data_IF_411798497111
#
_entry.id   IF_411798497111
#
_cell.length_a   1.000
_cell.length_b   1.000
_cell.length_c   1.000
_cell.angle_alpha   90.00
_cell.angle_beta   90.00
_cell.angle_gamma   90.00
#
_symmetry.space_group_name_H-M   'P 1'
#
loop_
_entity.id
_entity.type
_entity.pdbx_description
1 polymer ?
#
# COMPACT_ATOMS: atom_id res chain seq x y z
N UNK A 1 49.14 -0.24 7.06
CA UNK A 1 48.35 -0.44 5.98
C UNK A 1 47.51 -1.14 6.56
N UNK A 2 45.78 0.01 6.70
CA UNK A 2 44.72 -0.78 7.46
C UNK A 2 43.48 -0.81 6.38
N UNK A 3 43.68 -2.29 5.74
CA UNK A 3 41.85 -2.16 5.41
C UNK A 3 41.22 -2.12 6.00
N UNK A 4 40.47 -0.81 5.17
CA UNK A 4 39.15 -0.01 6.07
C UNK A 4 37.75 -1.80 5.38
N UNK A 5 37.54 -2.35 6.05
CA UNK A 5 36.14 -3.26 5.46
C UNK A 5 34.71 -2.36 4.95
N UNK A 6 34.95 -1.51 4.29
CA UNK A 6 33.46 -1.17 3.68
C UNK A 6 32.45 -2.04 3.77
N UNK A 7 31.90 -2.42 4.95
CA UNK A 7 30.65 -3.24 5.09
C UNK A 7 29.56 -2.26 4.35
N UNK A 8 29.48 -2.30 2.76
CA UNK A 8 28.25 -2.02 2.44
C UNK A 8 26.92 -3.15 3.05
N UNK A 9 26.44 -2.79 4.29
CA UNK A 9 25.28 -3.68 4.19
C UNK A 9 24.34 -2.84 3.08
N UNK A 10 23.97 -3.94 2.24
CA UNK A 10 23.10 -3.96 0.86
C UNK A 10 21.42 -3.97 1.55
N UNK A 11 21.11 -2.81 1.79
CA UNK A 11 19.84 -2.25 2.24
C UNK A 11 18.76 -3.62 1.38
N UNK A 12 18.60 -4.59 1.25
CA UNK A 12 17.30 -4.71 0.41
C UNK A 12 16.39 -4.30 0.79
N UNK A 13 15.69 -3.20 0.13
CA UNK A 13 14.56 -2.65 0.22
C UNK A 13 13.51 -3.37 0.95
N UNK A 14 12.52 -2.82 1.63
CA UNK A 14 11.37 -3.64 2.89
C UNK A 14 10.22 -4.06 2.18
N UNK A 15 9.72 -5.22 2.32
CA UNK A 15 8.38 -5.69 1.15
C UNK A 15 7.20 -5.23 2.13
N UNK A 16 6.55 -5.59 1.22
CA UNK A 16 5.28 -5.67 2.46
C UNK A 16 4.46 -7.21 2.53
N UNK A 17 3.75 -7.20 3.78
CA UNK A 17 3.62 -8.16 4.06
C UNK A 17 1.80 -8.25 3.63
N UNK A 18 1.25 -7.53 2.79
CA UNK A 18 -0.01 -7.38 2.59
C UNK A 18 -0.49 -5.98 1.69
N UNK A 19 -1.73 -6.26 1.18
CA UNK A 19 -2.47 -5.02 0.20
C UNK A 19 -2.77 -3.90 1.10
N UNK A 20 -2.58 -4.31 2.60
CA UNK A 20 -3.60 -3.34 3.50
C UNK A 20 -2.28 -2.58 3.79
N UNK A 21 -1.29 -2.87 4.05
CA UNK A 21 0.03 -2.40 4.50
C UNK A 21 0.57 -2.17 3.61
N UNK A 22 0.07 -2.11 2.33
CA UNK A 22 1.05 -1.36 1.23
C UNK A 22 0.11 -0.06 0.96
N UNK A 23 -0.77 -0.25 1.01
CA UNK A 23 -2.03 0.74 0.94
C UNK A 23 -2.04 1.84 1.96
N UNK A 24 -2.47 1.58 2.97
CA UNK A 24 -2.22 2.33 4.16
C UNK A 24 -0.42 2.99 4.30
N UNK A 25 0.69 2.44 4.07
CA UNK A 25 1.49 3.12 3.86
C UNK A 25 1.61 4.30 2.39
N UNK A 26 1.20 4.03 1.24
CA UNK A 26 0.88 4.93 -0.10
C UNK A 26 0.00 5.63 0.52
N UNK A 27 -0.77 5.68 1.19
CA UNK A 27 -1.82 7.10 1.37
C UNK A 27 -1.10 7.60 2.70
N UNK A 28 -0.26 7.39 4.06
CA UNK A 28 0.71 8.01 5.03
C UNK A 28 1.37 8.42 3.54
N UNK A 29 2.53 8.12 2.91
CA UNK A 29 3.75 9.05 2.31
C UNK A 29 2.92 10.14 1.12
N UNK A 30 1.66 9.63 0.45
CA UNK A 30 1.35 10.80 0.03
C UNK A 30 0.57 12.14 0.64
N UNK A 31 0.11 11.56 2.14
CA UNK A 31 -0.05 12.96 3.10
C UNK A 31 1.25 13.43 3.45
N UNK A 32 2.26 12.48 3.54
CA UNK A 32 3.71 13.54 4.38
C UNK A 32 4.03 14.53 2.69
N UNK A 33 4.34 13.59 1.50
CA UNK A 33 4.60 15.02 0.35
C UNK A 33 4.05 16.21 0.00
N UNK A 34 2.40 16.13 0.20
CA UNK A 34 1.66 17.13 0.23
C UNK A 34 1.57 17.99 1.40
N UNK A 35 2.58 17.53 2.34
CA UNK A 35 2.29 18.51 3.52
C UNK A 35 1.33 18.77 4.62
N UNK A 36 0.80 17.97 4.36
CA UNK A 36 -0.15 17.28 5.71
C UNK A 36 -0.13 16.79 6.79
N UNK A 37 1.03 16.10 6.75
CA UNK A 37 1.67 15.61 7.74
C UNK A 37 3.25 15.90 7.74
N UNK A 38 3.68 16.14 9.72
CA UNK A 38 5.24 16.17 9.95
C UNK A 38 5.84 15.33 10.73
N UNK A 39 6.68 14.82 10.05
CA UNK A 39 6.79 13.36 11.04
C UNK A 39 7.16 11.98 10.35
N UNK A 40 8.68 12.35 10.41
CA UNK A 40 9.80 10.97 9.99
C UNK A 40 9.63 10.81 8.38
N UNK A 41 10.28 11.03 8.02
CA UNK A 41 10.78 9.96 6.65
C UNK A 41 10.97 9.00 7.14
N UNK A 42 10.00 7.70 6.81
CA UNK A 42 10.60 6.64 6.67
C UNK A 42 11.78 6.38 6.04
N UNK A 43 12.68 5.94 7.43
CA UNK A 43 13.78 5.58 7.34
C UNK A 43 14.39 4.97 6.60
N UNK A 44 13.77 3.86 5.82
CA UNK A 44 13.35 2.33 5.63
C UNK A 44 13.08 2.34 4.26
N UNK A 45 13.83 2.49 3.10
CA UNK A 45 13.54 2.55 1.37
C UNK A 45 12.69 1.73 1.37
N UNK A 46 11.67 1.90 0.74
CA UNK A 46 10.39 0.77 -0.09
C UNK A 46 10.66 -0.34 -0.82
N UNK A 47 10.35 -1.54 -0.86
CA UNK A 47 10.37 -1.74 -2.36
C UNK A 47 9.52 -1.28 -3.78
N UNK A 48 8.50 -0.12 -3.16
CA UNK A 48 8.14 0.40 -4.29
C UNK A 48 7.89 1.87 -3.96
N UNK A 49 7.72 2.57 -5.54
CA UNK A 49 7.90 4.40 -4.97
C UNK A 49 6.43 4.59 -5.01
N UNK A 50 5.66 5.83 -4.94
CA UNK A 50 4.28 6.10 -4.49
C UNK A 50 3.91 6.41 -5.82
N UNK A 51 4.68 7.09 -7.40
CA UNK A 51 4.35 6.68 -8.72
C UNK A 51 3.78 5.30 -9.16
N UNK A 52 5.00 4.26 -8.30
CA UNK A 52 4.69 2.46 -8.97
C UNK A 52 3.18 2.24 -8.31
N UNK A 53 2.94 2.57 -7.21
CA UNK A 53 1.67 2.48 -6.54
C UNK A 53 0.68 2.88 -7.44
N UNK A 54 0.45 3.90 -7.22
CA UNK A 54 -0.54 4.79 -8.11
C UNK A 54 -0.88 4.19 -9.38
N UNK A 55 0.51 4.42 -10.39
CA UNK A 55 0.40 3.61 -11.30
C UNK A 55 -0.43 2.34 -11.57
N UNK A 56 0.69 1.59 -10.63
CA UNK A 56 -0.46 0.24 -10.66
C UNK A 56 -2.07 0.21 -9.94
N UNK A 57 -2.62 1.55 -9.38
CA UNK A 57 -3.91 1.37 -9.17
C UNK A 57 -4.60 1.98 -10.30
N UNK A 58 -4.30 3.04 -10.96
CA UNK A 58 -4.54 3.45 -12.45
C UNK A 58 -5.01 2.32 -13.74
N UNK A 59 -3.75 1.26 -13.34
CA UNK A 59 -3.92 -0.03 -14.53
C UNK A 59 -4.78 -0.41 -14.06
N UNK A 60 -5.16 -0.78 -12.75
CA UNK A 60 -6.18 -2.15 -12.01
C UNK A 60 -7.62 -1.08 -12.20
N UNK A 61 -7.43 -0.52 -11.94
CA UNK A 61 -9.08 0.48 -12.69
C UNK A 61 -9.58 0.66 -13.58
N UNK A 62 -8.61 1.36 -14.43
CA UNK A 62 -8.69 1.49 -16.17
C UNK A 62 -8.48 -0.30 -17.29
N UNK A 63 -8.75 -1.34 -16.23
CA UNK A 63 -8.80 -2.68 -16.64
C UNK A 63 -9.88 -3.18 -16.38
N UNK A 64 -10.64 -2.52 -15.81
CA UNK A 64 -11.85 -2.83 -14.74
C UNK A 64 -11.61 -3.89 -13.75
N UNK A 65 -10.58 -4.10 -13.12
CA UNK A 65 -10.45 -5.25 -12.02
C UNK A 65 -10.44 -4.37 -10.89
N UNK A 66 -10.43 -3.07 -11.09
CA UNK A 66 -11.09 -2.75 -9.84
C UNK A 66 -12.30 -1.59 -10.07
N UNK A 67 -13.34 -0.84 -9.28
CA UNK A 67 -14.32 -0.44 -9.91
C UNK A 67 -14.49 0.96 -8.86
N UNK A 68 -15.26 1.91 -9.92
CA UNK A 68 -15.00 3.14 -8.91
C UNK A 68 -15.88 3.06 -7.93
N UNK A 69 -16.60 2.22 -7.12
CA UNK A 69 -17.28 2.08 -6.18
C UNK A 69 -15.97 0.87 -4.84
N UNK A 70 -15.52 0.18 -5.39
CA UNK A 70 -14.29 -0.33 -4.65
C UNK A 70 -13.37 1.08 -4.16
N UNK A 71 -13.20 1.37 -5.26
CA UNK A 71 -11.73 2.78 -5.65
C UNK A 71 -12.34 3.74 -4.55
N UNK A 72 -14.04 4.12 -4.09
CA UNK A 72 -14.46 4.86 -3.05
C UNK A 72 -14.28 4.20 -1.60
N UNK A 73 -14.72 3.24 -1.36
CA UNK A 73 -14.54 1.98 -0.08
C UNK A 73 -13.31 2.28 0.11
N UNK A 74 -11.51 2.46 -0.52
CA UNK A 74 -10.54 2.11 -0.56
C UNK A 74 -9.99 3.75 0.08
N UNK A 75 -10.73 4.51 -0.32
CA UNK A 75 -10.12 6.12 0.12
C UNK A 75 -10.92 6.50 1.53
N UNK A 76 -11.94 6.01 1.65
CA UNK A 76 -12.99 6.19 2.63
C UNK A 76 -11.91 5.86 3.58
N UNK A 77 -12.32 4.30 3.79
CA UNK A 77 -11.63 3.23 5.09
C UNK A 77 -10.13 3.62 4.84
N UNK A 78 -9.27 4.20 3.77
CA UNK A 78 -7.63 4.58 3.94
C UNK A 78 -7.42 5.76 4.64
N UNK A 79 -8.30 6.66 4.50
CA UNK A 79 -8.36 7.93 5.36
C UNK A 79 -8.81 7.54 6.85
N UNK A 80 -9.49 6.60 6.82
CA UNK A 80 -10.04 5.90 8.21
C UNK A 80 -8.83 5.54 8.86
N UNK A 81 -7.73 5.24 7.94
CA UNK A 81 -6.51 4.80 8.31
C UNK A 81 -7.13 2.89 9.38
N UNK A 82 -8.19 2.18 8.54
CA UNK A 82 -8.51 1.35 9.36
C UNK A 82 -9.50 0.52 7.94
N UNK A 83 -9.46 -0.76 8.21
CA UNK A 83 -10.22 -1.58 6.98
C UNK A 83 -11.63 -1.76 7.85
N UNK A 84 -13.21 -1.47 7.31
CA UNK A 84 -14.52 -1.58 7.47
C UNK A 84 -14.74 -3.04 8.18
N UNK A 85 -15.46 -2.83 8.83
CA UNK A 85 -15.64 -3.81 9.58
C UNK A 85 -17.13 -4.51 9.34
N UNK A 86 -16.95 -6.18 9.54
CA UNK A 86 -18.13 -6.81 8.67
C UNK A 86 -19.03 -7.10 9.39
N UNK A 87 -18.88 -6.88 10.83
CA UNK A 87 -19.96 -6.99 11.53
C UNK A 87 -21.05 -5.85 11.57
N UNK A 88 -20.59 -4.43 11.43
CA UNK A 88 -21.41 -3.29 11.70
C UNK A 88 -22.31 -3.61 10.66
N UNK A 89 -23.39 -3.46 10.45
CA UNK A 89 -24.48 -3.46 9.50
C UNK A 89 -24.25 -2.47 8.42
N UNK A 90 -23.92 -1.01 8.74
CA UNK A 90 -23.44 0.29 8.43
C UNK A 90 -22.33 -0.29 7.16
N UNK A 91 -21.32 -1.17 7.64
CA UNK A 91 -19.71 -1.17 6.81
C UNK A 91 -19.80 -2.40 6.39
N UNK A 92 -21.15 -3.10 6.38
CA UNK A 92 -20.82 -4.83 5.90
C UNK A 92 -20.95 -4.94 4.16
N UNK A 93 -21.22 -3.62 3.21
CA UNK A 93 -20.95 -4.01 2.25
C UNK A 93 -19.67 -3.02 1.66
N UNK A 94 -19.21 -2.46 2.50
CA UNK A 94 -18.08 -1.53 2.04
C UNK A 94 -16.83 -2.48 2.97
N UNK A 95 -17.24 -3.65 3.81
CA UNK A 95 -16.00 -4.60 3.65
C UNK A 95 -15.99 -5.96 3.01
N UNK A 96 -17.35 -6.17 2.13
CA UNK A 96 -17.30 -6.95 0.83
C UNK A 96 -16.82 -6.40 0.14
N UNK A 97 -16.12 -5.15 -0.36
CA UNK A 97 -15.89 -4.11 -1.44
C UNK A 97 -14.09 -4.00 -1.35
N UNK A 98 -13.76 -3.47 0.01
CA UNK A 98 -12.89 -3.68 0.87
C UNK A 98 -11.77 -4.65 0.69
N UNK A 99 -12.58 -6.07 0.87
CA UNK A 99 -11.78 -7.27 0.99
C UNK A 99 -11.37 -7.55 -0.70
N UNK A 100 -12.39 -7.73 -1.47
CA UNK A 100 -12.32 -7.74 -3.02
C UNK A 100 -11.10 -6.92 -3.59
N UNK A 101 -11.46 -5.89 -3.51
CA UNK A 101 -10.26 -4.73 -3.79
C UNK A 101 -8.61 -5.23 -3.07
N UNK A 102 -9.12 -5.23 -2.20
CA UNK A 102 -7.25 -6.00 -1.31
C UNK A 102 -6.72 -7.08 -1.55
N UNK A 103 -7.81 -7.89 -1.99
CA UNK A 103 -7.35 -9.26 -3.09
C UNK A 103 -6.93 -8.77 -4.41
N UNK A 104 -7.45 -8.08 -5.02
CA UNK A 104 -7.30 -7.53 -6.38
C UNK A 104 -5.46 -7.31 -6.26
N UNK A 105 -5.89 -5.85 -5.55
CA UNK A 105 -4.11 -5.43 -5.19
C UNK A 105 -3.25 -5.97 -4.54
N UNK A 106 -3.19 -6.98 -3.71
CA UNK A 106 -2.66 -8.20 -3.42
C UNK A 106 -1.95 -8.88 -4.32
N UNK A 107 -3.00 -9.69 -5.05
CA UNK A 107 -2.41 -10.47 -6.51
C UNK A 107 -1.38 -9.52 -7.15
N UNK A 108 -2.20 -9.07 -7.72
CA UNK A 108 -1.13 -7.45 -8.38
C UNK A 108 0.22 -6.96 -7.84
N UNK A 109 0.42 -6.80 -6.41
CA UNK A 109 1.88 -6.49 -6.18
C UNK A 109 2.75 -7.25 -5.49
N UNK A 110 1.94 -8.79 -5.09
CA UNK A 110 2.98 -10.13 -5.47
C UNK A 110 3.49 -10.17 -6.35
N UNK A 111 2.80 -10.07 -7.45
CA UNK A 111 3.44 -10.28 -9.04
C UNK A 111 4.35 -9.74 -9.41
N UNK A 112 4.81 -8.51 -8.81
CA UNK A 112 5.86 -7.39 -8.74
C UNK A 112 6.87 -7.63 -7.49
N UNK A 113 6.55 -8.36 -7.17
CA UNK A 113 7.71 -8.93 -5.81
C UNK A 113 7.85 -8.01 -5.04
N UNK A 114 6.73 -6.95 -4.39
CA UNK A 114 6.47 -5.78 -3.65
C UNK A 114 5.56 -6.55 -2.29
N UNK A 115 4.89 -7.84 -2.24
CA UNK A 115 4.13 -8.47 -1.28
C UNK A 115 4.87 -9.40 -0.95
N UNK A 116 4.97 -10.13 0.32
CA UNK A 116 5.17 -11.82 0.39
C UNK A 116 4.17 -11.62 1.62
N UNK A 117 4.05 -13.54 0.95
CA UNK A 117 3.33 -14.54 2.09
C UNK A 117 4.33 -15.11 2.63
N UNK A 118 4.45 -14.25 4.16
CA UNK A 118 5.08 -15.57 5.24
C UNK A 118 4.33 -16.24 5.62
#
# INVERSE_FOLDING_TARGET
>A
MTAQQNTQYEYAPEKFHSAEQMWFWFLYSKSVQNGFMHGASHATRRCAELLDVETLITKLYLSGKLSAEQLGVMKEFGDRRRAPHQYIWAENRAADLWRRAMETLDAAAFARGWIVHE
#
